data_IF_259628346119
#
_entry.id   IF_259628346119
#
_cell.length_a   1.000
_cell.length_b   1.000
_cell.length_c   1.000
_cell.angle_alpha   90.00
_cell.angle_beta   90.00
_cell.angle_gamma   90.00
#
_symmetry.space_group_name_H-M   'P 1'
#
loop_
_entity.id
_entity.type
_entity.pdbx_description
1 polymer ?
#
# COMPACT_ATOMS: atom_id res chain seq x y z
N UNK A 1 -19.58 -19.85 8.76
CA UNK A 1 -18.56 -18.88 9.25
C UNK A 1 -17.06 -19.42 8.36
N UNK A 2 -16.50 -18.37 7.66
CA UNK A 2 -15.27 -18.45 6.60
C UNK A 2 -14.15 -19.15 7.97
N UNK A 3 -13.39 -19.90 7.78
CA UNK A 3 -12.49 -20.27 8.42
C UNK A 3 -11.38 -18.80 8.69
N UNK A 4 -10.82 -18.50 9.75
CA UNK A 4 -10.36 -17.36 10.07
C UNK A 4 -8.98 -17.55 8.90
N UNK A 5 -8.52 -16.38 8.98
CA UNK A 5 -7.24 -16.80 7.99
C UNK A 5 -5.88 -16.62 9.43
N UNK A 6 -4.87 -17.57 8.81
CA UNK A 6 -4.05 -17.44 9.60
C UNK A 6 -3.31 -16.45 9.63
N UNK A 7 -3.21 -15.78 11.18
CA UNK A 7 -1.92 -14.44 10.95
C UNK A 7 -0.86 -14.87 12.46
N UNK A 8 -0.27 -14.16 12.38
CA UNK A 8 0.66 -13.37 11.19
C UNK A 8 0.68 -14.46 10.03
N UNK A 9 0.26 -13.86 8.80
CA UNK A 9 0.34 -14.53 7.86
C UNK A 9 1.58 -14.37 7.13
N UNK A 10 2.45 -13.48 6.81
CA UNK A 10 4.30 -13.43 6.64
C UNK A 10 4.82 -12.64 7.38
N UNK A 11 5.34 -13.30 8.41
CA UNK A 11 6.28 -12.46 9.08
C UNK A 11 7.04 -11.46 8.56
N UNK A 12 7.41 -10.49 9.32
CA UNK A 12 8.65 -9.15 8.43
C UNK A 12 8.36 -8.90 7.93
N UNK A 13 6.84 -8.36 6.88
CA UNK A 13 6.86 -7.75 5.77
C UNK A 13 6.01 -6.85 6.18
N UNK A 14 6.04 -5.85 5.60
CA UNK A 14 5.22 -4.48 6.53
C UNK A 14 4.89 -4.00 4.54
N UNK A 15 3.72 -3.48 4.78
CA UNK A 15 3.50 -2.54 3.61
C UNK A 15 2.95 -3.84 2.03
N UNK A 16 2.52 -4.84 2.52
CA UNK A 16 1.89 -6.08 1.73
C UNK A 16 0.97 -5.61 1.15
N UNK A 17 1.77 -6.14 -0.48
CA UNK A 17 0.82 -6.29 -1.87
C UNK A 17 0.42 -7.60 -2.04
N UNK A 18 -0.85 -7.78 -2.29
CA UNK A 18 -1.06 -9.05 -2.84
C UNK A 18 -1.73 -8.89 -4.40
N UNK A 19 -1.03 -9.28 -5.55
CA UNK A 19 -1.62 -9.20 -7.07
C UNK A 19 -2.36 -10.66 -7.33
N UNK A 20 -3.84 -10.71 -7.75
CA UNK A 20 -4.48 -12.14 -8.26
C UNK A 20 -4.03 -12.00 -9.65
N UNK A 21 -3.82 -12.63 -10.58
CA UNK A 21 -3.19 -12.62 -12.00
C UNK A 21 -3.59 -14.27 -12.19
N UNK A 22 -4.20 -14.27 -13.32
CA UNK A 22 -4.77 -15.47 -14.15
C UNK A 22 -5.17 -16.64 -12.79
N UNK A 23 -4.41 -17.44 -13.03
CA UNK A 23 -4.05 -18.84 -12.04
C UNK A 23 -3.35 -18.39 -10.59
N UNK A 24 -2.80 -17.19 -10.68
CA UNK A 24 -1.81 -17.10 -9.38
C UNK A 24 -2.04 -16.38 -8.49
N UNK A 25 -1.40 -15.78 -7.49
CA UNK A 25 -1.15 -14.94 -6.48
C UNK A 25 0.10 -14.62 -6.40
N UNK A 26 0.26 -13.10 -6.11
CA UNK A 26 1.74 -12.61 -6.17
C UNK A 26 1.88 -11.62 -5.22
N UNK A 27 3.23 -12.00 -4.12
CA UNK A 27 2.98 -11.23 -2.91
C UNK A 27 4.23 -10.67 -2.99
N UNK A 28 3.80 -9.19 -2.86
CA UNK A 28 5.53 -8.17 -2.40
C UNK A 28 4.89 -7.54 -1.09
N UNK A 29 6.16 -6.85 -1.04
CA UNK A 29 6.42 -5.98 0.34
C UNK A 29 7.25 -5.63 0.77
N UNK A 30 7.78 -4.80 1.61
CA UNK A 30 8.89 -4.11 2.10
C UNK A 30 10.13 -5.11 3.26
N UNK A 31 10.78 -5.41 2.76
CA UNK A 31 11.47 -6.15 3.39
C UNK A 31 12.38 -5.25 4.21
N UNK A 32 12.80 -6.24 5.58
CA UNK A 32 13.38 -4.97 6.83
C UNK A 32 14.52 -4.33 6.65
N UNK A 33 15.33 -5.25 5.51
CA UNK A 33 16.49 -4.57 5.17
C UNK A 33 16.73 -3.43 4.39
N UNK A 34 15.45 -3.36 3.70
CA UNK A 34 15.16 -2.20 2.97
C UNK A 34 16.18 -1.98 1.42
N UNK A 35 16.68 -3.33 1.38
CA UNK A 35 17.74 -3.20 -0.01
C UNK A 35 17.39 -4.05 -1.43
N UNK A 36 15.78 -4.51 -1.44
CA UNK A 36 15.83 -5.27 -2.22
C UNK A 36 14.03 -5.27 -2.54
N UNK A 37 14.43 -5.76 -3.88
CA UNK A 37 12.53 -6.21 -3.91
C UNK A 37 12.23 -7.93 -4.53
N UNK A 38 11.69 -8.42 -3.71
CA UNK A 38 11.65 -9.81 -4.14
C UNK A 38 10.27 -10.89 -3.91
N UNK A 39 9.58 -11.13 -4.58
CA UNK A 39 8.27 -11.93 -4.96
C UNK A 39 8.01 -13.26 -4.68
N UNK A 40 6.89 -13.55 -3.83
CA UNK A 40 6.69 -14.93 -3.82
C UNK A 40 5.11 -15.10 -4.86
N UNK A 41 5.10 -16.35 -5.35
CA UNK A 41 3.96 -16.60 -5.95
C UNK A 41 3.66 -18.17 -5.71
N UNK A 42 2.23 -18.55 -5.85
CA UNK A 42 1.55 -19.58 -5.16
C UNK A 42 0.12 -19.79 -6.19
N UNK A 43 -0.14 -20.95 -6.63
CA UNK A 43 -1.65 -21.09 -7.21
C UNK A 43 -2.86 -20.80 -6.03
N UNK A 44 -2.54 -20.83 -4.60
CA UNK A 44 -3.89 -19.65 -3.53
C UNK A 44 -2.98 -19.26 -2.61
N UNK A 45 -4.25 -18.38 -2.12
CA UNK A 45 -3.88 -17.74 -1.50
C UNK A 45 -3.02 -17.88 -0.15
N UNK A 46 -3.30 -19.10 0.08
CA UNK A 46 -2.81 -19.69 1.52
C UNK A 46 -1.52 -19.84 1.85
N UNK A 47 -1.15 -20.64 0.40
CA UNK A 47 0.30 -21.46 -0.19
C UNK A 47 1.23 -20.00 0.08
N UNK A 48 0.65 -18.61 -0.41
CA UNK A 48 1.60 -17.45 -0.32
C UNK A 48 2.51 -17.73 1.05
N UNK A 49 2.06 -17.98 1.93
CA UNK A 49 2.91 -18.24 3.91
C UNK A 49 4.28 -19.03 3.56
N UNK A 50 4.35 -20.04 2.64
CA UNK A 50 5.20 -20.95 2.26
C UNK A 50 6.05 -20.77 1.29
N UNK A 51 5.83 -20.19 0.10
CA UNK A 51 6.31 -19.73 -0.95
C UNK A 51 7.88 -19.14 -1.01
N UNK A 52 8.89 -19.79 -1.44
CA UNK A 52 9.66 -19.11 -1.51
C UNK A 52 9.94 -17.70 -1.74
N UNK A 53 10.44 -16.73 -1.55
CA UNK A 53 10.82 -14.99 -1.89
C UNK A 53 12.02 -15.60 -3.35
N UNK A 54 11.97 -14.89 -4.32
CA UNK A 54 12.45 -14.71 -4.91
C UNK A 54 13.03 -13.52 -5.20
N UNK A 55 14.66 -12.51 -5.00
CA UNK A 55 14.88 -11.72 -5.36
C UNK A 55 14.44 -10.99 -7.03
N UNK A 56 14.40 -10.31 -7.42
CA UNK A 56 13.91 -9.80 -8.32
C UNK A 56 14.72 -8.40 -9.16
N UNK A 57 15.72 -7.83 -7.99
CA UNK A 57 16.01 -6.26 -7.55
C UNK A 57 16.69 -6.24 -7.00
N UNK A 58 17.62 -6.09 -6.87
CA UNK A 58 18.43 -5.55 -5.56
C UNK A 58 18.91 -3.92 -5.84
N UNK A 59 19.28 -2.92 -4.41
CA UNK A 59 19.07 -1.78 -4.74
C UNK A 59 20.96 -1.56 -5.04
N UNK A 60 21.26 -0.07 -6.10
CA UNK A 60 22.70 -0.13 -6.82
C UNK A 60 23.18 0.47 -4.94
N UNK A 61 24.62 0.12 -5.03
CA UNK A 61 25.66 0.68 -3.66
C UNK A 61 25.50 2.76 -4.01
N UNK A 62 25.09 3.22 -4.99
CA UNK A 62 25.08 4.37 -5.59
C UNK A 62 24.00 4.56 -6.28
N UNK A 63 23.52 6.74 -6.16
CA UNK A 63 22.60 7.12 -7.47
C UNK A 63 20.96 7.43 -6.79
N UNK A 64 20.18 7.56 -6.77
CA UNK A 64 18.84 8.06 -6.63
C UNK A 64 17.92 7.00 -5.92
N UNK A 65 18.28 5.38 -6.20
CA UNK A 65 17.56 4.63 -5.72
C UNK A 65 18.50 3.34 -4.48
N UNK A 66 19.46 4.07 -4.11
CA UNK A 66 20.35 3.58 -3.47
C UNK A 66 20.50 3.07 -1.72
N UNK A 67 19.18 3.76 -1.45
CA UNK A 67 19.05 3.22 0.23
C UNK A 67 17.21 3.49 0.08
N UNK A 68 17.07 2.57 1.41
CA UNK A 68 15.55 2.59 1.49
C UNK A 68 14.18 2.31 1.08
N UNK A 69 14.18 1.38 0.62
CA UNK A 69 13.59 0.68 -0.63
C UNK A 69 12.13 0.03 0.07
N UNK A 70 11.19 0.99 -0.14
CA UNK A 70 9.99 1.00 0.71
C UNK A 70 8.35 0.46 -0.33
N UNK A 71 7.82 0.22 0.24
CA UNK A 71 6.50 -0.04 -0.03
C UNK A 71 6.25 -0.44 -1.52
N UNK A 72 6.95 -1.49 -1.95
CA UNK A 72 6.33 -2.06 -3.59
C UNK A 72 5.34 -2.94 -3.30
N UNK A 73 4.38 -2.40 -4.65
CA UNK A 73 3.46 -2.83 -5.21
C UNK A 73 3.89 -3.34 -7.28
N UNK A 74 3.09 -4.55 -6.90
CA UNK A 74 3.06 -5.36 -8.09
C UNK A 74 1.47 -5.52 -9.22
N UNK A 75 1.92 -4.53 -10.46
CA UNK A 75 0.62 -4.19 -11.18
C UNK A 75 1.03 -5.06 -12.74
N UNK A 76 -0.30 -4.81 -13.34
CA UNK A 76 -0.35 -5.48 -14.61
C UNK A 76 -0.92 -4.22 -15.21
N UNK A 77 0.14 -3.80 -16.01
CA UNK A 77 -0.16 -2.31 -17.04
C UNK A 77 -0.09 -2.67 -18.40
N UNK A 78 -0.70 -2.48 -19.38
CA UNK A 78 -0.90 -2.45 -20.73
C UNK A 78 0.40 -3.78 -21.12
N UNK A 79 0.09 -4.70 -20.80
CA UNK A 79 0.58 -6.30 -20.69
C UNK A 79 2.13 -6.32 -19.88
N UNK A 80 2.31 -5.26 -19.40
CA UNK A 80 3.87 -5.46 -18.91
C UNK A 80 3.29 -5.56 -17.23
N UNK A 81 4.74 -6.12 -16.30
CA UNK A 81 4.53 -6.64 -15.08
C UNK A 81 4.88 -5.03 -14.91
N UNK A 82 4.75 -4.24 -13.81
CA UNK A 82 5.05 -3.08 -12.97
C UNK A 82 5.23 -3.23 -12.04
N UNK A 83 6.37 -2.94 -11.23
CA UNK A 83 6.78 -2.77 -9.57
C UNK A 83 6.58 -1.16 -9.66
N UNK A 84 5.87 -0.33 -8.62
CA UNK A 84 5.82 0.64 -8.32
C UNK A 84 6.75 0.77 -6.66
N UNK A 85 7.63 1.65 -6.42
CA UNK A 85 8.30 1.35 -5.05
C UNK A 85 8.89 2.81 -4.70
N UNK A 86 9.17 2.90 -3.29
CA UNK A 86 9.85 4.45 -2.95
C UNK A 86 11.33 3.81 -2.66
N UNK A 87 12.17 4.69 -2.82
CA UNK A 87 13.68 4.91 -2.62
C UNK A 87 14.16 5.95 -2.36
N UNK A 88 15.31 6.16 -1.63
CA UNK A 88 15.95 7.44 -1.69
C UNK A 88 17.22 7.25 -1.93
N UNK A 89 18.04 8.56 -2.21
CA UNK A 89 19.94 8.56 -2.12
C UNK A 89 20.50 8.44 -1.13
N UNK A 90 19.97 8.25 -0.01
CA UNK A 90 20.69 8.57 1.27
C UNK A 90 19.63 8.09 2.23
N UNK A 91 19.88 7.78 3.15
CA UNK A 91 19.45 7.54 4.53
C UNK A 91 18.84 8.39 5.45
N UNK A 92 19.84 10.17 5.28
CA UNK A 92 19.52 10.93 5.59
C UNK A 92 18.42 12.10 5.69
N UNK A 93 17.65 13.05 6.95
CA UNK A 93 16.69 13.31 6.70
C UNK A 93 16.79 14.52 6.70
N UNK A 94 16.40 15.22 5.70
CA UNK A 94 16.18 16.50 5.39
C UNK A 94 15.22 17.29 5.84
N UNK A 95 15.02 18.61 6.56
CA UNK A 95 13.56 18.98 6.75
C UNK A 95 12.64 18.20 7.49
N UNK A 96 12.97 17.39 8.57
CA UNK A 96 12.12 16.32 8.70
C UNK A 96 11.62 14.80 8.13
N UNK A 97 11.94 15.04 6.67
CA UNK A 97 11.59 13.99 5.94
C UNK A 97 12.91 13.36 5.38
N UNK A 98 12.59 12.04 5.52
CA UNK A 98 13.29 11.28 4.06
C UNK A 98 13.38 11.87 2.93
N UNK A 99 13.93 11.30 1.83
CA UNK A 99 14.53 11.96 0.91
C UNK A 99 13.72 11.35 -0.31
N UNK A 100 13.01 10.29 -0.31
CA UNK A 100 12.05 9.79 -1.30
C UNK A 100 11.54 9.94 -3.06
N UNK A 101 11.78 9.34 -3.35
CA UNK A 101 10.79 9.36 -4.60
C UNK A 101 10.34 8.18 -4.78
N UNK A 102 9.25 8.08 -5.78
CA UNK A 102 8.65 7.09 -6.50
C UNK A 102 9.64 6.71 -7.88
N UNK A 103 9.58 5.47 -7.97
CA UNK A 103 9.93 4.61 -9.06
C UNK A 103 9.15 4.17 -9.48
N UNK A 104 8.74 3.19 -11.00
CA UNK A 104 8.62 2.33 -11.55
C UNK A 104 9.96 0.69 -11.70
N UNK A 105 9.53 0.11 -12.10
CA UNK A 105 10.26 -1.14 -12.42
C UNK A 105 9.45 -2.00 -13.54
N UNK A 106 9.98 -2.14 -14.74
CA UNK A 106 8.91 -2.57 -15.83
C UNK A 106 9.93 -4.07 -16.24
N UNK A 107 8.67 -4.97 -16.33
CA UNK A 107 9.48 -6.40 -17.09
C UNK A 107 8.22 -6.63 -18.39
N UNK A 108 8.52 -6.46 -19.77
CA UNK A 108 7.78 -6.95 -20.67
C UNK A 108 7.90 -8.61 -20.71
N UNK A 109 8.64 -9.24 -19.73
CA UNK A 109 8.68 -11.10 -19.86
C UNK A 109 7.10 -11.31 -19.52
N UNK A 110 6.66 -12.91 -19.63
CA UNK A 110 5.28 -13.14 -19.12
C UNK A 110 5.63 -13.86 -17.35
N UNK A 111 6.48 -13.94 -17.32
CA UNK A 111 7.30 -14.33 -16.23
C UNK A 111 7.52 -13.59 -15.10
N UNK A 112 6.77 -12.85 -14.34
CA UNK A 112 7.67 -11.44 -13.63
C UNK A 112 8.82 -12.31 -12.39
N UNK A 113 8.74 -13.44 -11.78
CA UNK A 113 9.75 -14.25 -11.08
C UNK A 113 11.35 -14.22 -12.21
N UNK A 114 11.13 -15.11 -13.20
CA UNK A 114 12.54 -15.09 -13.68
C UNK A 114 12.76 -13.69 -15.01
N UNK A 115 12.10 -13.06 -14.92
CA UNK A 115 12.21 -11.91 -15.95
C UNK A 115 12.90 -10.86 -15.74
N UNK A 116 13.56 -10.47 -16.81
CA UNK A 116 14.75 -9.21 -16.69
C UNK A 116 13.76 -8.01 -16.57
N UNK A 117 13.75 -7.18 -15.51
CA UNK A 117 13.68 -6.28 -15.08
C UNK A 117 14.16 -5.21 -15.32
N UNK A 118 14.05 -4.01 -16.12
CA UNK A 118 14.47 -2.66 -16.84
C UNK A 118 15.02 -1.78 -15.68
N UNK A 119 15.82 -1.00 -15.85
CA UNK A 119 16.18 0.32 -14.82
C UNK A 119 15.10 1.07 -14.03
N UNK A 120 15.03 1.24 -12.79
CA UNK A 120 13.97 2.14 -12.49
C UNK A 120 14.15 3.34 -13.02
N UNK A 121 12.76 3.59 -13.30
CA UNK A 121 12.91 4.88 -13.94
C UNK A 121 11.57 5.78 -12.86
N UNK A 122 12.02 6.58 -12.65
CA UNK A 122 11.84 8.48 -11.52
C UNK A 122 10.09 8.28 -12.36
N UNK A 123 9.07 8.27 -11.17
CA UNK A 123 7.56 9.16 -11.66
C UNK A 123 7.70 9.92 -11.33
N UNK A 124 7.94 11.62 -12.68
CA UNK A 124 7.88 12.26 -11.97
C UNK A 124 6.28 12.94 -11.81
N UNK A 125 6.27 14.25 -10.74
CA UNK A 125 4.94 14.87 -10.31
C UNK A 125 5.01 16.44 -10.41
N UNK A 126 4.21 17.11 -9.92
CA UNK A 126 3.93 18.42 -9.52
C UNK A 126 5.26 18.97 -8.93
N UNK A 127 5.99 18.03 -7.75
CA UNK A 127 6.59 18.85 -7.16
C UNK A 127 7.58 17.29 -6.70
N UNK A 128 9.08 18.32 -7.01
CA UNK A 128 10.04 17.40 -6.22
C UNK A 128 10.69 17.09 -4.90
N UNK A 129 9.53 16.51 -4.21
CA UNK A 129 9.90 16.39 -2.38
C UNK A 129 9.35 14.99 -1.91
N UNK A 130 9.37 14.27 -0.81
CA UNK A 130 9.25 13.32 -0.51
C UNK A 130 8.20 13.16 -1.00
N UNK A 131 8.42 11.55 -1.37
CA UNK A 131 6.86 11.00 -2.29
C UNK A 131 7.10 9.53 -1.91
N UNK A 132 6.05 8.45 -1.85
CA UNK A 132 5.86 7.25 -1.33
C UNK A 132 5.05 6.37 -1.62
N UNK A 133 4.49 5.68 -1.54
CA UNK A 133 3.38 4.59 -1.20
C UNK A 133 2.07 4.56 -2.71
N UNK A 134 2.51 4.28 -3.81
CA UNK A 134 1.89 4.63 -5.13
C UNK A 134 1.48 3.22 -5.44
N UNK A 135 0.16 3.33 -5.93
CA UNK A 135 -0.79 2.28 -6.06
C UNK A 135 -1.30 2.72 -7.41
N UNK A 136 -1.93 1.53 -8.15
CA UNK A 136 -2.35 1.53 -9.83
C UNK A 136 -3.59 0.51 -9.60
N UNK A 137 -4.79 1.73 -10.53
CA UNK A 137 -5.72 0.64 -10.37
C UNK A 137 -6.59 1.51 -12.47
N UNK A 138 -7.23 0.29 -12.63
CA UNK A 138 -7.91 0.87 -13.80
C UNK A 138 -8.86 1.03 -13.75
N UNK A 139 -9.99 2.19 -14.38
CA UNK A 139 -11.46 3.03 -14.22
C UNK A 139 -11.47 3.80 -15.52
N UNK A 140 -13.05 3.03 -15.89
CA UNK A 140 -13.12 3.64 -17.07
C UNK A 140 -12.50 3.43 -18.83
N UNK A 141 -11.49 2.14 -18.65
CA UNK A 141 -10.62 2.13 -19.39
C UNK A 141 -9.22 3.21 -19.33
N UNK A 142 -9.02 3.75 -18.78
CA UNK A 142 -8.03 4.23 -17.96
C UNK A 142 -7.18 4.16 -16.88
N UNK A 143 -5.37 4.13 -17.37
CA UNK A 143 -5.23 4.05 -16.16
C UNK A 143 -4.76 5.33 -15.08
N UNK A 144 -5.18 4.77 -13.63
CA UNK A 144 -5.03 5.85 -12.72
C UNK A 144 -3.69 5.72 -11.57
N UNK A 145 -3.26 6.19 -11.26
CA UNK A 145 -2.01 6.28 -10.57
C UNK A 145 -2.21 7.37 -9.20
N UNK A 146 -2.29 6.74 -8.07
CA UNK A 146 -2.55 7.15 -6.65
C UNK A 146 -1.46 7.24 -6.14
N UNK A 147 -0.52 8.28 -5.20
CA UNK A 147 0.74 8.27 -4.34
C UNK A 147 0.33 8.91 -2.73
N UNK A 148 1.45 9.28 -2.08
CA UNK A 148 1.71 10.21 -1.26
C UNK A 148 2.05 10.77 -1.39
N UNK A 149 2.54 11.81 -1.04
CA UNK A 149 3.34 13.08 -0.86
C UNK A 149 2.99 14.19 -0.74
N UNK A 150 4.52 15.07 -0.16
CA UNK A 150 4.58 16.32 0.70
C UNK A 150 4.25 17.21 -0.28
N UNK A 151 3.57 18.42 -0.12
CA UNK A 151 3.13 19.29 -0.74
C UNK A 151 4.04 20.61 0.52
N UNK A 152 4.64 21.16 -0.51
CA UNK A 152 5.58 22.77 -0.02
C UNK A 152 4.45 23.34 0.80
N UNK A 153 3.21 23.54 0.34
CA UNK A 153 2.15 24.27 0.91
C UNK A 153 1.70 23.94 2.18
N UNK A 154 1.71 22.55 2.45
CA UNK A 154 0.63 22.18 3.26
C UNK A 154 1.82 21.62 4.70
N UNK A 155 1.53 21.56 5.93
CA UNK A 155 2.17 21.45 6.97
C UNK A 155 1.63 19.77 7.02
N UNK A 156 2.62 18.99 7.84
CA UNK A 156 2.33 17.36 7.54
C UNK A 156 3.31 16.53 6.49
N UNK A 157 3.74 15.71 6.33
CA UNK A 157 4.30 14.60 5.17
C UNK A 157 3.99 14.41 4.28
N UNK A 158 2.72 14.08 4.40
CA UNK A 158 2.63 13.38 3.03
C UNK A 158 1.02 13.73 2.80
N UNK A 159 0.52 13.67 1.44
CA UNK A 159 -1.28 14.12 1.01
C UNK A 159 -1.33 13.10 -0.06
N UNK A 160 -2.52 12.37 -0.38
CA UNK A 160 -2.65 11.60 -1.60
C UNK A 160 -3.00 12.92 -2.53
N UNK A 161 -2.50 12.40 -3.48
CA UNK A 161 -2.52 12.64 -5.08
C UNK A 161 -2.54 11.44 -6.41
N UNK A 162 -3.98 12.25 -7.23
CA UNK A 162 -4.58 11.37 -7.94
C UNK A 162 -4.12 11.92 -9.66
N UNK A 163 -3.88 11.11 -10.52
CA UNK A 163 -3.63 11.11 -12.00
C UNK A 163 -3.65 10.20 -12.87
N UNK A 164 -4.33 10.40 -14.33
CA UNK A 164 -4.30 9.57 -15.17
C UNK A 164 -2.75 8.81 -15.46
N UNK A 165 -2.40 7.94 -15.88
CA UNK A 165 -1.36 7.83 -16.34
C UNK A 165 -0.95 7.53 -18.29
N UNK A 166 -0.31 8.56 -19.08
CA UNK A 166 0.45 7.77 -20.02
C UNK A 166 0.91 6.71 -20.58
N UNK A 167 1.61 6.43 -19.55
CA UNK A 167 2.71 4.68 -19.42
C UNK A 167 2.59 4.60 -17.78
N UNK A 168 3.30 3.80 -17.81
CA UNK A 168 3.77 3.51 -16.45
C UNK A 168 4.26 4.17 -15.97
N UNK A 169 5.36 5.01 -16.28
CA UNK A 169 6.17 6.29 -15.10
C UNK A 169 5.57 7.72 -15.70
N UNK A 170 4.45 7.56 -16.89
CA UNK A 170 4.45 9.12 -17.37
C UNK A 170 3.08 9.68 -16.41
N UNK A 171 2.71 10.61 -15.64
CA UNK A 171 1.89 10.82 -15.32
C UNK A 171 0.81 11.89 -16.74
N UNK A 172 -0.27 12.20 -16.99
CA UNK A 172 -0.97 12.62 -17.56
C UNK A 172 -1.60 14.01 -16.85
N UNK A 173 -1.50 15.08 -17.49
CA UNK A 173 -1.76 16.45 -16.82
C UNK A 173 -1.27 16.62 -15.45
N UNK A 174 -2.13 17.94 -14.75
CA UNK A 174 -2.02 18.15 -13.50
C UNK A 174 -2.39 17.13 -12.36
N UNK A 175 -2.13 16.97 -11.58
CA UNK A 175 -2.58 15.94 -10.34
C UNK A 175 -3.58 16.60 -9.52
N UNK A 176 -4.40 15.79 -8.92
CA UNK A 176 -5.52 16.86 -8.29
C UNK A 176 -5.28 15.57 -6.62
N UNK A 177 -4.91 16.41 -5.84
CA UNK A 177 -5.57 16.15 -4.29
C UNK A 177 -6.69 15.65 -3.97
N UNK A 178 -6.33 14.57 -3.48
CA UNK A 178 -7.57 13.44 -2.65
C UNK A 178 -7.88 14.02 -0.80
N UNK A 179 -6.57 13.73 -0.66
CA UNK A 179 -6.88 13.66 0.62
C UNK A 179 -5.39 14.51 1.27
N UNK A 180 -5.96 15.37 2.58
CA UNK A 180 -4.40 15.23 3.28
C UNK A 180 -4.85 15.49 4.74
N UNK A 181 -3.81 15.16 5.59
CA UNK A 181 -4.40 14.91 7.21
C UNK A 181 -5.30 16.59 7.58
N UNK A 182 -5.85 16.02 8.22
CA UNK A 182 -7.17 16.94 8.87
C UNK A 182 -8.22 16.72 9.97
N UNK A 183 -7.76 15.70 10.17
CA UNK A 183 -8.98 15.32 11.96
C UNK A 183 -7.52 14.77 12.79
N UNK A 184 -7.58 14.50 13.84
CA UNK A 184 -7.07 14.27 14.78
C UNK A 184 -5.93 12.74 15.18
N UNK A 185 -6.80 12.20 14.24
CA UNK A 185 -7.01 10.84 14.09
C UNK A 185 -5.67 10.32 13.16
N UNK A 186 -5.84 11.11 12.28
CA UNK A 186 -4.52 11.45 11.26
C UNK A 186 -3.63 12.03 11.12
N UNK A 187 -3.04 12.67 12.73
CA UNK A 187 -1.97 13.47 13.28
C UNK A 187 -1.64 12.74 14.00
N UNK A 188 -1.82 11.88 14.78
CA UNK A 188 -0.95 11.32 15.77
C UNK A 188 0.71 11.06 15.82
N UNK A 189 1.38 11.48 16.48
CA UNK A 189 2.68 11.61 16.10
C UNK A 189 3.45 12.26 14.87
N UNK A 190 3.15 11.93 13.79
CA UNK A 190 2.81 12.55 12.21
C UNK A 190 1.90 12.69 11.54
N UNK A 191 1.61 14.06 11.34
CA UNK A 191 0.21 14.22 10.17
C UNK A 191 1.05 13.89 8.93
N UNK A 192 0.05 12.74 8.69
CA UNK A 192 0.15 11.51 7.23
C UNK A 192 -1.26 11.07 7.00
N UNK A 193 -0.87 11.30 5.40
CA UNK A 193 -2.07 10.53 3.98
C UNK A 193 -1.22 9.68 3.88
N UNK A 194 -0.88 8.76 3.41
CA UNK A 194 -0.08 7.35 2.84
C UNK A 194 -0.98 5.76 2.45
N UNK A 195 0.14 5.10 1.88
CA UNK A 195 -0.52 3.86 2.11
C UNK A 195 -2.14 3.30 0.67
N UNK A 196 -2.30 4.32 -0.04
CA UNK A 196 -3.69 4.32 -0.96
C UNK A 196 -3.80 2.97 -1.16
N UNK A 197 -5.04 2.33 -1.29
CA UNK A 197 -5.60 1.22 -2.12
C UNK A 197 -6.85 1.31 -2.41
N UNK A 198 -7.64 0.93 -3.31
CA UNK A 198 -8.71 0.95 -4.35
C UNK A 198 -9.39 -0.51 -4.36
N UNK A 199 -10.46 -0.27 -3.94
CA UNK A 199 -11.87 -1.02 -4.62
C UNK A 199 -12.91 -0.79 -4.82
N UNK A 200 -13.41 -1.29 -6.03
CA UNK A 200 -14.55 -0.99 -6.75
C UNK A 200 -16.19 -2.05 -6.13
N UNK A 201 -16.55 -1.18 -5.35
CA UNK A 201 -18.02 -2.24 -4.66
C UNK A 201 -19.19 -1.22 -5.37
N UNK A 202 -20.24 -2.13 -6.23
CA UNK A 202 -21.47 -1.50 -6.86
C UNK A 202 -21.31 -0.59 -7.71
N UNK A 203 -21.70 0.78 -7.31
CA UNK A 203 -21.94 2.05 -8.18
C UNK A 203 -20.41 2.75 -7.34
N UNK A 204 -19.37 2.84 -6.99
CA UNK A 204 -19.12 3.46 -5.98
C UNK A 204 -17.72 2.69 -6.03
N UNK A 205 -16.46 3.80 -6.18
CA UNK A 205 -14.98 3.19 -5.98
C UNK A 205 -14.55 4.04 -4.58
N UNK A 206 -13.87 3.26 -3.85
CA UNK A 206 -13.16 2.93 -2.41
C UNK A 206 -11.98 3.47 -2.45
N UNK A 207 -11.01 4.52 -1.57
CA UNK A 207 -9.97 4.43 -1.76
C UNK A 207 -9.67 4.05 0.11
N UNK A 208 -8.80 3.43 0.99
CA UNK A 208 -8.51 3.17 2.04
C UNK A 208 -7.28 3.91 1.93
N UNK A 209 -6.52 4.73 3.05
CA UNK A 209 -5.58 5.30 2.99
C UNK A 209 -5.06 4.70 4.35
N UNK A 210 -3.76 5.22 4.72
CA UNK A 210 -2.98 4.88 6.43
C UNK A 210 -2.93 6.17 6.80
N UNK A 211 -3.05 6.81 8.09
CA UNK A 211 -2.75 7.85 8.55
C UNK A 211 -2.11 7.77 9.80
N UNK A 212 -1.11 8.48 11.01
CA UNK A 212 -0.77 8.58 11.83
C UNK A 212 0.97 7.91 11.68
N UNK A 213 1.12 8.32 13.21
CA UNK A 213 3.06 7.57 13.03
C UNK A 213 2.54 5.90 13.45
N UNK A 214 3.66 5.37 12.74
CA UNK A 214 3.67 3.82 12.87
C UNK A 214 3.83 3.27 14.03
N UNK A 215 3.55 3.60 14.88
CA UNK A 215 2.85 2.94 16.04
C UNK A 215 1.58 2.39 16.32
N UNK A 216 1.21 2.35 17.68
CA UNK A 216 -0.04 2.35 17.82
C UNK A 216 -1.41 2.86 17.65
N UNK A 217 -1.14 4.32 16.70
CA UNK A 217 -1.99 5.00 16.12
C UNK A 217 -2.11 4.97 14.74
N UNK A 218 -1.29 3.97 14.29
CA UNK A 218 -1.44 4.09 12.55
C UNK A 218 -2.55 3.45 12.57
N UNK A 219 -3.62 3.81 11.69
CA UNK A 219 -4.84 3.44 11.31
C UNK A 219 -5.32 3.36 10.08
N UNK A 220 -6.24 3.37 9.20
CA UNK A 220 -6.88 3.44 8.20
C UNK A 220 -7.93 4.46 8.02
N UNK A 221 -7.91 5.56 6.73
CA UNK A 221 -9.48 6.03 6.28
C UNK A 221 -9.75 5.52 5.61
N UNK A 222 -11.09 6.52 5.40
CA UNK A 222 -11.89 5.98 3.62
C UNK A 222 -12.08 7.23 2.75
N UNK A 223 -12.09 7.25 1.74
CA UNK A 223 -12.35 8.34 0.81
C UNK A 223 -13.76 7.33 -0.17
N UNK A 224 -14.69 8.06 -0.78
CA UNK A 224 -15.50 7.02 -1.73
C UNK A 224 -15.94 8.52 -2.73
N UNK A 225 -16.44 7.59 -4.21
CA UNK A 225 -16.60 8.51 -4.89
C UNK A 225 -17.76 7.57 -6.19
N UNK A 226 -18.95 8.36 -6.49
CA UNK A 226 -19.30 7.51 -7.31
C UNK A 226 -18.78 7.36 -8.85
N UNK A 227 -18.61 6.23 -9.50
CA UNK A 227 -17.90 5.48 -10.51
C UNK A 227 -18.36 6.57 -12.29
N UNK A 228 -19.35 7.14 -12.21
CA UNK A 228 -19.53 8.16 -13.14
C UNK A 228 -19.05 9.51 -12.57
N UNK A 229 -18.87 9.85 -11.63
CA UNK A 229 -18.14 11.39 -11.52
C UNK A 229 -16.39 11.64 -11.71
N UNK A 230 -16.45 12.31 -11.96
CA UNK A 230 -14.95 13.05 -12.51
C UNK A 230 -13.84 12.53 -11.25
N UNK A 231 -13.16 12.17 -11.24
CA UNK A 231 -11.78 11.45 -10.16
C UNK A 231 -11.18 12.57 -10.07
N UNK A 232 -11.37 13.65 -10.73
CA UNK A 232 -10.01 14.56 -10.46
C UNK A 232 -10.53 16.00 -10.10
N UNK A 233 -12.03 15.90 -9.92
CA UNK A 233 -12.81 16.90 -9.47
C UNK A 233 -12.62 16.09 -7.93
N UNK A 234 -12.01 16.76 -6.81
CA UNK A 234 -11.56 16.82 -5.54
C UNK A 234 -12.86 16.69 -4.83
N UNK A 235 -13.88 17.72 -5.04
CA UNK A 235 -15.28 17.78 -4.40
C UNK A 235 -16.12 17.10 -4.58
N UNK A 236 -16.19 15.96 -5.48
CA UNK A 236 -16.94 14.85 -5.85
C UNK A 236 -16.07 13.74 -4.41
N UNK A 237 -15.34 13.67 -3.95
CA UNK A 237 -14.58 12.88 -3.10
C UNK A 237 -15.31 13.33 -1.55
N UNK A 238 -16.08 11.93 -0.84
CA UNK A 238 -16.16 12.13 0.16
C UNK A 238 -15.22 11.39 1.29
N UNK A 239 -14.67 11.46 2.39
CA UNK A 239 -13.87 11.76 3.66
C UNK A 239 -14.50 11.46 4.42
N UNK A 240 -14.23 9.74 5.17
CA UNK A 240 -14.97 9.51 6.80
C UNK A 240 -14.16 10.89 7.75
N UNK A 241 -15.20 10.84 8.31
CA UNK A 241 -14.63 11.81 9.47
C UNK A 241 -14.01 10.87 10.74
N UNK A 242 -14.23 9.54 11.04
CA UNK A 242 -13.81 8.81 11.58
C UNK A 242 -12.76 7.84 10.48
N UNK A 243 -12.16 7.02 11.35
CA UNK A 243 -11.22 5.52 11.30
C UNK A 243 -11.87 4.77 11.20
N UNK A 244 -11.95 3.76 9.72
CA UNK A 244 -12.32 2.66 9.38
C UNK A 244 -11.76 1.40 9.58
N UNK A 245 -10.29 1.37 10.42
CA UNK A 245 -9.58 0.32 10.84
C UNK A 245 -8.22 0.83 11.54
N UNK A 246 -8.96 0.60 13.04
CA UNK A 246 -8.04 0.73 14.09
C UNK A 246 -7.12 -0.01 14.97
N UNK A 247 -6.30 0.05 15.78
CA UNK A 247 -5.81 -0.86 16.94
C UNK A 247 -6.68 -1.09 17.83
N UNK A 248 -6.62 -3.10 18.04
CA UNK A 248 -7.73 -3.23 19.05
C UNK A 248 -6.58 -4.22 20.09
N UNK A 249 -7.07 -3.67 21.61
CA UNK A 249 -6.46 -3.29 22.50
C UNK A 249 -6.78 -5.49 23.31
N UNK A 250 -8.39 -5.11 22.60
CA UNK A 250 -8.54 -7.02 23.32
C UNK A 250 -7.76 -8.03 22.37
N UNK A 251 -7.69 -7.84 21.07
CA UNK A 251 -6.92 -9.23 19.98
C UNK A 251 -5.27 -8.07 20.10
N UNK A 252 -4.84 -7.82 20.97
CA UNK A 252 -3.76 -7.31 20.95
C UNK A 252 -2.67 -7.07 19.30
N UNK A 253 -3.85 -6.03 18.92
CA UNK A 253 -3.17 -5.79 17.60
C UNK A 253 -3.39 -4.38 17.76
N UNK A 254 -1.78 -3.44 16.92
CA UNK A 254 -1.64 -2.09 17.22
C UNK A 254 -1.11 -2.08 15.51
N UNK A 255 -1.66 -0.52 15.26
CA UNK A 255 -1.32 0.27 14.31
C UNK A 255 -1.70 -0.41 12.73
N UNK A 256 -2.76 -0.94 12.77
CA UNK A 256 -3.08 -1.90 11.33
C UNK A 256 -3.16 -0.99 10.32
N UNK A 257 -2.60 -0.99 9.13
CA UNK A 257 -2.88 -0.03 7.99
C UNK A 257 -2.17 -0.38 6.86
N UNK A 258 -1.64 0.66 5.83
CA UNK A 258 -0.82 0.17 4.62
C UNK A 258 -1.53 -1.57 3.95
N UNK A 259 -2.90 -1.44 3.74
CA UNK A 259 -3.32 -2.14 3.25
C UNK A 259 -3.60 -2.24 1.42
N UNK A 260 -3.45 -3.54 1.39
CA UNK A 260 -4.68 -3.42 0.03
C UNK A 260 -5.41 -4.47 -0.12
N UNK A 261 -6.28 -4.70 -0.91
CA UNK A 261 -7.27 -5.43 -1.25
C UNK A 261 -6.95 -6.57 -2.24
N UNK A 262 -7.35 -8.08 -1.81
CA UNK A 262 -7.46 -9.04 -2.88
C UNK A 262 -8.66 -10.17 -2.71
N UNK A 263 -9.01 -10.66 -3.67
CA UNK A 263 -9.75 -12.39 -3.59
C UNK A 263 -9.22 -13.26 -2.99
N UNK A 264 -9.97 -14.09 -2.06
CA UNK A 264 -9.50 -15.64 -2.15
C UNK A 264 -10.25 -16.26 -3.48
N UNK A 265 -9.91 -17.94 -3.37
CA UNK A 265 -10.70 -18.55 -4.37
C UNK A 265 -11.73 -18.47 -4.52
N UNK A 266 -12.77 -18.46 -3.81
CA UNK A 266 -14.04 -18.62 -4.38
C UNK A 266 -14.77 -16.82 -4.08
N UNK A 267 -13.52 -15.79 -4.44
CA UNK A 267 -14.15 -14.23 -4.73
C UNK A 267 -14.61 -13.44 -3.90
N UNK A 268 -14.27 -14.08 -2.42
CA UNK A 268 -14.83 -13.45 -0.92
C UNK A 268 -13.70 -11.95 -1.14
N UNK A 269 -13.72 -11.28 -0.93
CA UNK A 269 -12.97 -9.77 -0.44
C UNK A 269 -12.18 -10.21 0.68
N UNK A 270 -10.66 -10.04 0.50
CA UNK A 270 -9.56 -9.83 1.46
C UNK A 270 -8.72 -8.57 1.71
N UNK A 271 -9.16 -8.30 2.84
CA UNK A 271 -8.40 -7.01 3.30
C UNK A 271 -6.98 -7.30 3.78
N UNK A 272 -5.83 -7.17 2.98
CA UNK A 272 -4.46 -7.67 3.11
C UNK A 272 -3.67 -6.40 3.80
N UNK A 273 -2.96 -6.12 5.18
CA UNK A 273 -2.48 -4.95 5.90
C UNK A 273 -1.63 -5.31 6.96
N UNK A 274 -0.75 -4.50 7.31
CA UNK A 274 0.24 -5.15 8.41
C UNK A 274 -0.24 -4.48 9.63
N UNK A 275 0.36 -4.85 11.06
CA UNK A 275 0.40 -4.96 12.23
C UNK A 275 0.93 -5.56 12.98
N UNK A 276 1.49 -4.80 14.25
CA UNK A 276 2.10 -5.80 15.71
C UNK A 276 1.39 -5.98 16.52
N UNK A 277 1.25 -7.07 17.16
CA UNK A 277 1.27 -7.66 18.23
C UNK A 277 1.42 -7.37 19.48
N UNK A 278 2.01 -5.93 20.09
CA UNK A 278 2.78 -5.41 21.10
C UNK A 278 3.05 -3.51 20.67
N UNK A 279 2.87 -3.02 21.55
CA UNK A 279 3.43 -1.53 21.72
C UNK A 279 4.95 -0.62 21.84
N UNK A 280 5.19 -1.60 22.82
CA UNK A 280 6.27 -1.19 23.13
C UNK A 280 7.87 -1.25 22.13
N UNK A 281 7.78 -0.96 21.77
CA UNK A 281 9.12 -0.78 20.36
C UNK A 281 10.12 0.06 20.58
N UNK A 282 11.24 -0.57 20.61
CA UNK A 282 12.79 0.23 21.21
C UNK A 282 13.01 0.70 19.86
N UNK A 283 13.54 2.48 20.27
CA UNK A 283 13.78 3.31 19.21
C UNK A 283 13.06 3.27 18.20
N UNK A 284 13.24 3.66 16.89
CA UNK A 284 12.02 4.09 15.58
C UNK A 284 11.26 2.94 15.25
N UNK A 285 9.78 3.78 15.09
CA UNK A 285 9.16 2.39 14.77
C UNK A 285 9.53 1.39 13.13
N UNK A 286 10.00 2.80 12.54
CA UNK A 286 10.66 2.62 10.70
C UNK A 286 11.24 1.34 10.60
N UNK A 287 12.69 0.68 11.83
CA UNK A 287 13.45 -0.42 12.14
C UNK A 287 12.76 -1.34 13.00
N UNK A 288 11.81 -1.09 13.66
CA UNK A 288 11.05 -2.52 14.18
C UNK A 288 10.61 -3.14 12.70
N UNK A 289 11.42 -4.36 12.81
CA UNK A 289 10.72 -5.44 12.05
C UNK A 289 9.79 -5.85 11.80
N UNK A 290 8.82 -6.03 12.97
CA UNK A 290 7.50 -6.70 13.46
C UNK A 290 5.93 -6.30 12.83
N UNK A 291 6.20 -5.47 11.69
CA UNK A 291 4.89 -5.13 11.55
C UNK A 291 4.89 -6.11 10.39
N UNK A 292 4.23 -7.33 10.51
CA UNK A 292 3.68 -8.20 9.91
C UNK A 292 2.34 -8.42 8.64
N UNK A 293 2.61 -9.04 8.12
CA UNK A 293 1.11 -9.07 7.18
C UNK A 293 0.61 -10.30 7.80
N UNK A 294 -1.02 -9.40 7.57
CA UNK A 294 -2.03 -10.38 8.51
C UNK A 294 -3.00 -10.34 7.05
N UNK A 295 -4.20 -11.40 7.43
CA UNK A 295 -5.48 -10.85 6.23
C UNK A 295 -6.58 -11.00 6.77
N UNK A 296 -7.54 -10.98 6.41
CA UNK A 296 -8.92 -10.58 6.82
C UNK A 296 -9.96 -10.47 5.94
N UNK A 297 -11.00 -11.26 6.06
CA UNK A 297 -11.75 -11.35 4.70
C UNK A 297 -13.04 -10.24 5.72
N UNK A 298 -13.29 -9.48 4.86
CA UNK A 298 -14.50 -8.14 5.29
C UNK A 298 -16.04 -8.44 4.27
N UNK A 299 -16.97 -7.84 5.07
CA UNK A 299 -18.34 -7.55 4.96
C UNK A 299 -18.46 -6.07 4.27
N UNK A 300 -19.42 -5.91 3.25
CA UNK A 300 -19.95 -4.71 2.54
C UNK A 300 -21.42 -4.56 3.54
N UNK A 301 -22.06 -3.65 4.13
CA UNK A 301 -22.88 -3.23 4.47
C UNK A 301 -24.19 -2.74 3.46
N UNK A 302 -25.26 -2.99 4.25
CA UNK A 302 -26.44 -2.33 3.02
C UNK A 302 -26.79 -1.39 2.10
N UNK A 303 -25.80 0.10 2.68
CA UNK A 303 -25.21 1.25 2.13
C UNK A 303 -24.20 1.02 1.53
N UNK A 304 -23.95 -0.11 1.22
CA UNK A 304 -22.49 -0.56 0.47
C UNK A 304 -21.47 -0.01 0.92
N UNK A 305 -21.09 0.55 1.95
CA UNK A 305 -19.80 0.81 2.39
C UNK A 305 -18.94 -0.48 2.98
N UNK A 306 -17.58 -0.47 2.94
CA UNK A 306 -16.86 -1.34 3.14
C UNK A 306 -17.12 -1.63 5.24
N UNK A 307 -17.27 -2.80 5.50
CA UNK A 307 -17.25 -3.16 6.91
C UNK A 307 -15.75 -4.19 7.46
N UNK A 308 -14.49 -3.04 7.62
CA UNK A 308 -13.75 -4.25 8.03
C UNK A 308 -13.65 -4.42 9.36
N UNK A 309 -14.47 -4.37 10.16
CA UNK A 309 -14.61 -4.75 11.82
C UNK A 309 -13.00 -4.36 12.23
N UNK A 310 -12.70 -5.27 13.05
CA UNK A 310 -11.52 -4.88 13.80
C UNK A 310 -10.64 -6.04 13.95
N UNK A 311 -8.96 -5.51 13.66
CA UNK A 311 -8.20 -7.07 13.44
C UNK A 311 -8.03 -7.90 14.49
N UNK A 312 -8.20 -9.43 13.84
CA UNK A 312 -8.20 -10.24 14.44
C UNK A 312 -6.81 -10.64 15.46
N UNK A 313 -7.30 -11.30 16.48
CA UNK A 313 -5.59 -12.09 17.10
C UNK A 313 -5.42 -12.66 16.27
N UNK A 314 -3.83 -13.18 17.37
CA UNK A 314 -3.16 -14.01 16.09
C UNK A 314 -3.83 -15.23 16.20
N UNK A 315 -3.94 -16.02 15.37
CA UNK A 315 -4.06 -17.77 14.54
C UNK A 315 -3.31 -18.63 14.19
N UNK A 316 -2.43 -19.22 15.14
CA UNK A 316 -1.70 -19.73 14.29
C UNK A 316 -2.11 -21.21 13.52
N UNK A 317 -3.25 -21.70 14.24
CA UNK A 317 -3.45 -23.41 13.88
C UNK A 317 -4.37 -23.34 12.51
N UNK A 318 -3.50 -23.90 11.55
CA UNK A 318 -4.46 -24.34 10.36
C UNK A 318 -4.20 -26.00 10.96
N UNK A 319 -5.42 -26.36 10.57
CA UNK A 319 -5.34 -28.01 10.70
C UNK A 319 -4.88 -28.97 9.74
#
# INVERSE_FOLDING_TARGET
MSTPWPNPFIEQRADPFILRHEQYYYFIASVPAYDRLELRRASTLLDLRHAEPVVIWRKPESGPCSELIWAPELHRIDEQWVIYFAAAPTRDIKDGLFQHRMYALVCDEADPLSGRWQAPRRVFSQFDTFALDATHFVHQGKNWYLWAQKDPAIPGNSNLYLAELLNPWTLKGAPTMLSRPEYEWECAGFSVNEGPAVIQHGDRLFVTYSASATDENYCMGLLSIGIEQDLLDAANWRKSARPVFTSNWDNHQYGPGHNCFTQDENGEDVLVYHARNYTEIEGDPLWDPNRHTRLKSFVWRDDGTPDFGVPPADYTSVP
#
